data_IF_353519650944
#
_entry.id   IF_353519650944
#
_cell.length_a   1.000
_cell.length_b   1.000
_cell.length_c   1.000
_cell.angle_alpha   90.00
_cell.angle_beta   90.00
_cell.angle_gamma   90.00
#
_symmetry.space_group_name_H-M   'P 1'
#
loop_
_entity.id
_entity.type
_entity.pdbx_description
1 polymer ?
#
# COMPACT_ATOMS: atom_id res chain seq x y z
N UNK A 1 20.94 13.91 12.61
CA UNK A 1 21.11 13.55 11.57
C UNK A 1 19.56 14.26 10.88
N UNK A 2 19.35 14.67 9.56
CA UNK A 2 18.72 15.55 8.86
C UNK A 2 17.84 14.30 7.98
N UNK A 3 16.50 14.01 8.24
CA UNK A 3 15.77 13.05 7.98
C UNK A 3 15.96 13.68 6.43
N UNK A 4 15.95 13.48 5.01
CA UNK A 4 14.88 14.26 4.13
C UNK A 4 13.94 12.79 3.38
N UNK A 5 12.89 13.22 2.97
CA UNK A 5 12.34 12.43 2.16
C UNK A 5 12.94 11.56 1.30
N UNK A 6 13.84 12.04 0.55
CA UNK A 6 14.82 11.32 -0.16
C UNK A 6 15.41 10.12 0.25
N UNK A 7 15.82 10.01 1.58
CA UNK A 7 16.60 9.20 2.39
C UNK A 7 15.64 8.04 2.14
N UNK A 8 14.68 8.43 2.81
CA UNK A 8 12.90 7.09 3.00
C UNK A 8 12.44 6.69 1.76
N UNK A 9 12.72 7.55 0.67
CA UNK A 9 12.43 6.97 -0.74
C UNK A 9 13.40 5.78 -1.38
N UNK A 10 14.93 6.18 -1.19
CA UNK A 10 16.06 5.58 -1.33
C UNK A 10 16.22 4.14 -1.28
N UNK A 11 15.74 4.34 0.29
CA UNK A 11 15.90 3.25 1.56
C UNK A 11 14.40 2.16 0.95
N UNK A 12 13.53 2.61 1.10
CA UNK A 12 12.42 2.15 0.57
C UNK A 12 11.99 1.02 -0.99
N UNK A 13 12.94 2.11 -1.87
CA UNK A 13 13.60 1.68 -3.13
C UNK A 13 15.03 0.34 -3.24
N UNK A 14 15.82 0.29 -2.37
CA UNK A 14 16.68 -0.26 -2.04
C UNK A 14 15.99 -1.59 -1.58
N UNK A 15 15.06 -1.38 -0.61
CA UNK A 15 14.51 -2.72 0.16
C UNK A 15 13.52 -3.85 -0.93
N UNK A 16 12.72 -2.64 -1.94
CA UNK A 16 12.23 -2.94 -3.10
C UNK A 16 12.76 -3.87 -3.92
N UNK A 17 13.86 -3.61 -4.31
CA UNK A 17 15.19 -4.46 -5.48
C UNK A 17 15.39 -5.66 -4.86
N UNK A 18 16.05 -6.12 -3.41
CA UNK A 18 16.48 -7.13 -2.73
C UNK A 18 14.91 -8.10 -2.91
N UNK A 19 13.62 -7.37 -2.07
CA UNK A 19 12.59 -8.16 -2.03
C UNK A 19 11.81 -8.67 -3.07
N UNK A 20 11.74 -8.09 -4.09
CA UNK A 20 11.31 -8.73 -5.72
C UNK A 20 11.74 -9.99 -5.86
N UNK A 21 13.10 -10.06 -6.17
CA UNK A 21 13.36 -11.56 -6.26
C UNK A 21 13.05 -12.53 -5.27
N UNK A 22 13.36 -12.10 -3.96
CA UNK A 22 13.27 -12.95 -2.65
C UNK A 22 11.27 -13.46 -2.96
N UNK A 23 10.57 -12.13 -3.24
CA UNK A 23 8.80 -12.69 -3.34
C UNK A 23 8.53 -13.63 -4.35
N UNK A 24 9.50 -13.24 -5.93
CA UNK A 24 9.78 -13.94 -6.83
C UNK A 24 9.49 -15.66 -6.25
N UNK A 25 11.00 -15.98 -5.66
CA UNK A 25 11.30 -17.14 -5.12
C UNK A 25 10.22 -17.72 -4.64
N UNK A 26 9.86 -17.13 -3.59
CA UNK A 26 8.73 -17.71 -2.78
C UNK A 26 7.26 -17.74 -3.11
N UNK A 27 6.70 -16.71 -4.37
CA UNK A 27 5.37 -17.44 -4.60
C UNK A 27 5.96 -18.47 -5.63
N UNK A 28 7.28 -18.52 -5.91
CA UNK A 28 7.20 -19.64 -7.46
C UNK A 28 7.12 -21.12 -6.12
N UNK A 29 7.52 -21.16 -5.23
CA UNK A 29 7.95 -22.37 -4.04
C UNK A 29 6.17 -22.54 -3.70
N UNK A 30 5.90 -21.44 -3.40
CA UNK A 30 4.11 -21.83 -2.73
C UNK A 30 2.96 -21.84 -3.25
N UNK A 31 3.63 -21.87 -5.09
CA UNK A 31 2.59 -21.94 -5.90
C UNK A 31 1.67 -21.05 -6.32
N UNK A 32 1.74 -19.62 -5.45
CA UNK A 32 1.10 -18.35 -5.83
C UNK A 32 1.32 -17.54 -7.29
N UNK A 33 0.90 -18.21 -8.15
CA UNK A 33 1.26 -17.74 -9.60
C UNK A 33 0.61 -18.12 -10.48
N UNK A 34 0.41 -17.22 -11.42
CA UNK A 34 -0.47 -17.01 -12.65
C UNK A 34 0.08 -17.88 -13.74
N UNK A 35 -0.87 -19.02 -14.13
CA UNK A 35 -0.65 -19.83 -15.38
C UNK A 35 -1.15 -19.10 -16.30
N UNK A 36 -0.29 -19.40 -17.60
CA UNK A 36 -0.97 -19.31 -19.12
C UNK A 36 -2.13 -19.83 -19.28
N UNK A 37 -3.39 -18.81 -19.44
CA UNK A 37 -4.73 -19.33 -19.94
C UNK A 37 -4.24 -19.86 -21.51
N UNK A 38 -3.59 -19.40 -22.36
CA UNK A 38 -3.55 -19.39 -23.57
C UNK A 38 -4.87 -18.66 -23.99
N UNK A 39 -5.48 -17.93 -23.60
CA UNK A 39 -6.64 -17.03 -24.28
C UNK A 39 -7.03 -15.86 -23.40
N UNK A 40 -6.30 -14.87 -22.76
CA UNK A 40 -5.98 -13.90 -22.02
C UNK A 40 -4.32 -13.52 -21.71
N UNK A 41 -3.72 -14.53 -21.13
CA UNK A 41 -2.55 -14.88 -20.58
C UNK A 41 -1.53 -15.74 -21.79
N UNK A 42 -0.87 -14.54 -22.86
CA UNK A 42 0.39 -14.86 -23.16
C UNK A 42 1.54 -14.99 -23.29
N UNK A 43 1.99 -14.97 -21.63
CA UNK A 43 2.98 -14.35 -21.39
C UNK A 43 3.59 -15.79 -21.38
N UNK A 44 5.25 -16.07 -21.95
CA UNK A 44 5.65 -17.21 -21.59
C UNK A 44 5.91 -17.75 -19.96
N UNK A 45 5.70 -18.57 -19.63
CA UNK A 45 6.28 -19.16 -18.00
C UNK A 45 5.09 -18.47 -17.01
N UNK A 46 5.31 -18.39 -15.99
CA UNK A 46 4.92 -19.28 -14.74
C UNK A 46 4.88 -17.59 -13.79
N UNK A 47 3.81 -16.85 -13.73
CA UNK A 47 4.30 -15.89 -13.06
C UNK A 47 3.68 -15.11 -11.65
N UNK A 48 4.73 -15.46 -10.75
CA UNK A 48 4.35 -14.93 -9.60
C UNK A 48 3.41 -14.34 -8.92
N UNK A 49 2.53 -14.00 -8.14
CA UNK A 49 1.55 -12.87 -7.80
C UNK A 49 2.06 -12.06 -6.29
N UNK A 50 2.96 -12.40 -5.72
CA UNK A 50 3.13 -11.82 -4.32
C UNK A 50 3.97 -10.47 -4.47
N UNK A 51 3.90 -10.04 -5.56
CA UNK A 51 4.76 -8.94 -5.70
C UNK A 51 3.98 -7.64 -4.96
N UNK A 52 2.90 -7.77 -4.55
CA UNK A 52 2.34 -6.06 -3.02
C UNK A 52 2.65 -6.82 -1.74
N UNK A 53 3.61 -7.93 -1.88
CA UNK A 53 4.04 -7.92 -0.38
C UNK A 53 5.43 -7.48 -0.40
N UNK A 54 6.06 -7.67 -1.47
CA UNK A 54 7.31 -6.86 -1.89
C UNK A 54 7.37 -4.99 -1.33
N UNK A 55 5.98 -4.75 -2.19
CA UNK A 55 5.82 -3.08 -1.95
C UNK A 55 5.27 -3.07 -0.82
N UNK A 56 4.86 -3.01 -0.09
CA UNK A 56 4.23 -2.87 1.24
C UNK A 56 5.16 -3.52 2.19
N UNK A 57 6.08 -4.61 2.22
CA UNK A 57 7.38 -4.22 3.39
C UNK A 57 8.11 -3.55 2.96
N UNK A 58 8.22 -2.42 1.89
CA UNK A 58 9.15 -1.97 1.30
C UNK A 58 9.12 -0.54 2.00
N UNK A 59 8.02 -0.62 1.98
CA UNK A 59 7.08 0.71 2.45
C UNK A 59 7.33 0.55 4.29
N UNK A 60 6.62 -0.09 4.84
CA UNK A 60 6.61 -0.31 6.09
C UNK A 60 8.17 -0.58 6.76
N UNK A 61 8.99 -0.52 6.31
CA UNK A 61 10.26 -0.48 6.83
C UNK A 61 11.29 0.80 7.47
N UNK A 62 10.63 1.31 6.37
CA UNK A 62 11.27 2.97 6.33
C UNK A 62 10.14 3.67 7.45
N UNK A 63 8.81 3.46 7.06
CA UNK A 63 7.82 3.98 8.21
C UNK A 63 8.36 3.74 9.75
N UNK A 64 8.81 2.33 9.99
CA UNK A 64 8.87 2.14 11.47
C UNK A 64 10.14 2.64 11.50
N UNK A 65 11.32 2.42 10.42
CA UNK A 65 12.48 3.37 11.34
C UNK A 65 11.95 4.49 11.79
N UNK A 66 11.61 5.18 10.89
CA UNK A 66 10.81 6.44 11.16
C UNK A 66 9.98 7.24 12.59
N UNK A 67 9.34 6.26 12.76
CA UNK A 67 8.30 6.12 13.94
C UNK A 67 9.29 5.37 15.14
N UNK A 68 9.81 4.55 15.12
CA UNK A 68 10.77 4.48 16.51
C UNK A 68 11.90 4.68 16.99
N UNK A 69 13.15 5.28 15.61
CA UNK A 69 14.17 5.69 15.68
C UNK A 69 14.27 7.53 15.89
N UNK A 70 13.83 7.88 15.04
CA UNK A 70 13.40 9.38 14.98
C UNK A 70 12.61 10.18 16.20
N UNK A 71 12.83 10.12 17.40
CA UNK A 71 11.76 10.72 18.43
C UNK A 71 12.34 12.01 18.37
N UNK A 72 11.37 13.13 18.81
CA UNK A 72 10.74 14.55 19.32
C UNK A 72 11.20 15.75 19.08
N UNK A 73 12.34 16.21 17.81
CA UNK A 73 12.57 17.40 18.06
C UNK A 73 12.70 17.86 16.59
N UNK A 74 11.42 17.11 15.53
CA UNK A 74 10.72 17.22 14.31
C UNK A 74 9.31 17.74 14.71
N UNK A 75 8.93 18.94 14.76
CA UNK A 75 7.25 19.28 14.90
C UNK A 75 6.18 18.59 13.90
N UNK A 76 6.24 17.69 12.63
CA UNK A 76 6.06 17.20 12.28
C UNK A 76 5.76 14.96 13.09
N UNK A 77 6.35 15.03 13.65
CA UNK A 77 6.27 14.01 14.73
C UNK A 77 5.18 13.50 15.69
N UNK A 78 4.64 14.92 16.20
CA UNK A 78 3.36 14.85 17.24
C UNK A 78 2.26 14.64 16.34
N UNK A 79 1.65 15.80 15.09
CA UNK A 79 0.86 16.18 14.57
C UNK A 79 0.53 15.04 13.77
N UNK A 80 1.14 14.69 13.29
CA UNK A 80 0.77 13.18 11.95
C UNK A 80 1.02 12.00 12.30
N UNK A 81 1.20 11.33 13.58
CA UNK A 81 1.78 9.94 13.91
C UNK A 81 -0.09 9.23 13.44
N UNK A 82 -1.28 9.87 13.52
CA UNK A 82 -2.38 9.28 13.68
C UNK A 82 -2.45 8.97 12.10
N UNK A 83 -2.27 9.75 11.41
CA UNK A 83 -2.40 9.75 10.11
C UNK A 83 -1.92 8.50 9.22
N UNK A 84 -0.34 8.37 10.05
CA UNK A 84 0.80 7.20 9.52
C UNK A 84 0.22 5.85 10.00
N UNK A 85 -0.60 5.78 10.98
CA UNK A 85 -1.08 4.33 11.75
C UNK A 85 -2.76 3.94 10.74
N UNK A 86 -2.89 5.11 10.80
CA UNK A 86 -4.37 4.88 9.45
C UNK A 86 -4.04 4.65 8.41
N UNK A 87 -2.59 5.00 7.68
CA UNK A 87 -2.53 4.68 6.19
C UNK A 87 -1.67 3.08 6.58
N UNK A 88 -0.78 2.79 7.32
CA UNK A 88 -0.24 1.92 7.31
C UNK A 88 -1.71 0.54 7.72
N UNK A 89 -2.61 0.67 8.51
CA UNK A 89 -3.74 -0.15 8.94
C UNK A 89 -4.21 -0.40 7.82
N UNK A 90 -4.93 1.02 7.02
CA UNK A 90 -5.45 0.60 6.07
C UNK A 90 -5.46 -0.01 4.74
N UNK A 91 -3.19 0.51 4.42
CA UNK A 91 -2.78 -0.37 3.37
C UNK A 91 -2.40 -1.61 3.58
N UNK A 92 -2.79 -1.83 5.14
CA UNK A 92 -2.11 -3.56 5.54
C UNK A 92 -3.54 -4.34 5.03
N UNK A 93 -4.49 -3.75 5.58
CA UNK A 93 -6.05 -4.59 4.85
C UNK A 93 -6.53 -4.63 3.42
N UNK A 94 -5.78 -3.72 2.35
CA UNK A 94 -6.18 -3.47 1.37
C UNK A 94 -5.18 -4.58 0.88
N UNK A 95 -3.52 -4.96 1.18
CA UNK A 95 -2.71 -5.74 1.04
C UNK A 95 -2.75 -6.86 1.09
N UNK A 96 -3.94 -7.14 2.42
CA UNK A 96 -3.65 -8.50 2.54
C UNK A 96 -5.00 -8.80 1.94
N UNK A 97 -6.23 -8.14 1.53
CA UNK A 97 -6.83 -8.26 0.77
C UNK A 97 -6.37 -8.96 -0.66
N UNK A 98 -6.08 -7.56 -1.31
CA UNK A 98 -5.13 -7.94 -2.55
C UNK A 98 -4.63 -9.55 -2.36
N UNK A 99 -3.75 -9.98 -1.51
CA UNK A 99 -2.61 -11.20 -1.50
C UNK A 99 -4.38 -12.46 -1.66
N UNK A 100 -4.95 -12.27 -0.48
CA UNK A 100 -6.17 -13.05 -0.47
C UNK A 100 -7.06 -13.44 -1.55
N UNK A 101 -6.71 -12.17 -2.12
CA UNK A 101 -7.58 -12.70 -3.96
C UNK A 101 -7.05 -13.10 -4.65
N UNK A 102 -5.66 -13.05 -4.68
CA UNK A 102 -4.54 -13.51 -5.57
C UNK A 102 -4.49 -15.33 -5.82
N UNK A 103 -4.52 -15.90 -4.35
CA UNK A 103 -4.60 -17.21 -3.71
C UNK A 103 -5.96 -17.52 -3.85
N UNK A 104 -6.99 -17.07 -3.72
CA UNK A 104 -8.41 -17.74 -3.28
C UNK A 104 -9.34 -17.43 -3.93
N UNK A 105 -9.67 -16.21 -5.44
CA UNK A 105 -9.72 -15.69 -6.44
C UNK A 105 -11.02 -15.27 -5.41
N UNK A 106 -11.28 -14.40 -4.75
CA UNK A 106 -12.47 -14.31 -3.60
C UNK A 106 -13.76 -13.46 -4.35
N UNK A 107 -14.48 -13.91 -3.77
CA UNK A 107 -16.01 -13.29 -4.17
C UNK A 107 -16.07 -11.43 -4.27
N UNK A 108 -16.37 -11.29 -5.47
CA UNK A 108 -16.38 -9.46 -5.10
C UNK A 108 -17.19 -8.91 -4.15
N UNK A 109 -18.09 -9.37 -3.54
CA UNK A 109 -18.61 -8.91 -2.56
C UNK A 109 -17.82 -9.00 -1.06
N UNK A 110 -17.00 -9.72 -0.90
CA UNK A 110 -15.80 -9.49 0.01
C UNK A 110 -14.52 -8.85 -0.04
N UNK A 111 -14.43 -8.44 -1.32
CA UNK A 111 -12.97 -7.18 -2.01
C UNK A 111 -13.68 -6.35 -1.48
N UNK A 112 -14.92 -5.49 -1.96
CA UNK A 112 -15.89 -4.45 -1.82
C UNK A 112 -15.76 -4.34 0.16
N UNK A 113 -16.54 -5.25 0.76
CA UNK A 113 -16.34 -4.99 2.02
C UNK A 113 -14.90 -4.48 2.65
N UNK A 114 -13.67 -5.14 2.16
CA UNK A 114 -12.43 -5.13 2.89
C UNK A 114 -11.75 -3.70 2.28
N UNK A 115 -12.23 -3.09 1.10
CA UNK A 115 -12.08 -1.80 -0.13
C UNK A 115 -12.88 -0.65 0.88
N UNK A 116 -14.02 -0.80 1.76
CA UNK A 116 -15.08 -0.19 2.48
C UNK A 116 -14.26 0.03 3.59
N UNK A 117 -13.64 -1.02 4.29
CA UNK A 117 -12.74 -0.83 5.85
C UNK A 117 -11.84 -0.17 5.80
N UNK A 118 -11.01 -0.55 4.24
CA UNK A 118 -9.83 0.57 4.44
C UNK A 118 -10.20 1.44 4.53
N UNK A 119 -11.10 2.14 3.08
CA UNK A 119 -11.12 3.52 3.12
C UNK A 119 -11.55 4.25 4.01
N UNK A 120 -12.54 3.27 5.70
CA UNK A 120 -13.15 4.02 6.43
C UNK A 120 -12.21 3.95 7.29
N UNK A 121 -10.82 3.42 7.68
CA UNK A 121 -9.93 3.75 8.19
C UNK A 121 -9.07 4.71 7.79
N UNK A 122 -8.94 4.76 6.38
CA UNK A 122 -8.71 5.78 5.96
C UNK A 122 -9.32 7.70 5.82
N UNK A 123 -10.67 7.54 6.30
CA UNK A 123 -11.36 8.53 6.33
C UNK A 123 -11.47 9.00 7.91
N UNK A 124 -11.26 7.98 8.54
CA UNK A 124 -10.99 8.28 10.45
C UNK A 124 -9.85 9.14 10.65
N UNK A 125 -8.89 8.99 9.63
CA UNK A 125 -7.68 9.79 9.62
C UNK A 125 -7.34 11.06 9.34
N UNK A 126 -8.88 11.93 9.04
CA UNK A 126 -9.09 12.53 7.90
C UNK A 126 -7.84 12.89 6.74
N UNK A 127 -7.94 11.42 6.28
CA UNK A 127 -7.50 11.38 4.64
C UNK A 127 -8.93 11.26 3.91
N UNK A 128 -9.25 12.18 3.25
CA UNK A 128 -10.05 12.67 2.47
C UNK A 128 -10.42 13.76 1.44
N UNK A 129 -10.92 13.90 1.02
CA UNK A 129 -11.15 14.12 -0.39
C UNK A 129 -12.15 15.78 0.06
N UNK A 130 -11.63 16.56 0.05
CA UNK A 130 -12.85 17.80 0.91
C UNK A 130 -13.16 18.85 -0.25
N UNK A 131 -11.73 18.74 -1.37
CA UNK A 131 -12.31 19.56 -2.45
C UNK A 131 -11.81 18.87 -4.10
N UNK A 132 -13.00 19.20 -4.77
CA UNK A 132 -12.84 18.24 -6.23
C UNK A 132 -12.36 19.56 -7.16
N UNK A 133 -11.59 19.77 -7.84
CA UNK A 133 -10.89 20.88 -8.73
C UNK A 133 -11.57 20.94 -9.80
N UNK A 134 -11.89 22.10 -10.74
CA UNK A 134 -12.97 21.90 -11.62
C UNK A 134 -12.21 23.12 -12.77
N UNK A 135 -11.76 22.11 -13.57
CA UNK A 135 -10.61 22.93 -14.66
C UNK A 135 -11.28 23.65 -15.80
N UNK A 136 -12.66 23.80 -15.22
CA UNK A 136 -13.76 24.72 -15.98
C UNK A 136 -14.32 26.19 -15.20
N UNK A 137 -13.92 26.38 -13.42
CA UNK A 137 -14.55 27.10 -12.56
C UNK A 137 -13.65 26.64 -11.41
N UNK A 138 -14.66 27.60 -10.79
CA UNK A 138 -14.18 27.08 -9.13
C UNK A 138 -14.01 26.24 -8.99
N UNK A 139 -13.50 25.18 -7.48
CA UNK A 139 -13.99 23.97 -6.48
C UNK A 139 -14.70 23.64 -6.64
N UNK A 140 -15.04 22.42 -6.47
CA UNK A 140 -16.50 22.13 -5.83
C UNK A 140 -16.25 21.32 -4.70
N UNK A 141 -17.00 22.30 -3.22
CA UNK A 141 -16.30 21.95 -1.94
C UNK A 141 -17.63 20.58 -2.30
N UNK A 142 -17.13 19.31 -1.51
CA UNK A 142 -17.23 17.76 -1.07
C UNK A 142 -17.93 18.31 -0.04
N UNK A 143 -17.05 18.79 0.95
CA UNK A 143 -17.52 19.21 2.44
C UNK A 143 -19.00 19.68 2.86
N UNK A 144 -19.83 18.72 3.65
CA UNK A 144 -20.70 18.93 5.05
C UNK A 144 -20.20 19.97 6.15
N UNK A 145 -19.17 19.91 6.79
CA UNK A 145 -18.31 20.52 8.01
C UNK A 145 -17.00 21.02 7.52
#
# INVERSE_FOLDING_TARGET
MRFSSTMLFIEALTICLFLTPLMRWVGTRLGIVDQPDAYRKFHAGVIPRCGGVAIYISFLVPVFIFLFFIKKESLLATSHHYQVWVIVIGGGIAMLMGLADDIWNIRVRWKILFQVIAATVAYSGNLRIDNLSNPFGSAIELGLF
#
